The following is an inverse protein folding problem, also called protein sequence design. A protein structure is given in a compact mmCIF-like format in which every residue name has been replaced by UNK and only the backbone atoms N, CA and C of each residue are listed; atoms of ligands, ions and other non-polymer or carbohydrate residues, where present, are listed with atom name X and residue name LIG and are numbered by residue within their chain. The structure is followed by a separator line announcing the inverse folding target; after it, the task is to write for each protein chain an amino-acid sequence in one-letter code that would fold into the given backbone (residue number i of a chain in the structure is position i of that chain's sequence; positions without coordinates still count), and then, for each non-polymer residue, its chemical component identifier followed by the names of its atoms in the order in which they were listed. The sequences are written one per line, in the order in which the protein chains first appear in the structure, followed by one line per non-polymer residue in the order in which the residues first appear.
data_IF_960484325026
#
_entry.id   IF_960484325026
#
_cell.length_a   1.000
_cell.length_b   1.000
_cell.length_c   1.000
_cell.angle_alpha   90.00
_cell.angle_beta   90.00
_cell.angle_gamma   90.00
#
_symmetry.space_group_name_H-M   'P 1'
#
loop_
_entity.id
_entity.type
_entity.pdbx_description
1 polymer ?
#
# COMPACT_ATOMS: atom_id res chain seq x y z
N UNK A 1 7.43 2.10 -4.26
CA UNK A 1 6.55 0.98 -4.88
C UNK A 1 5.81 -0.01 -3.47
N UNK A 2 5.04 -0.83 -4.13
CA UNK A 2 4.16 -1.76 -2.44
C UNK A 2 4.96 -2.15 -1.60
N UNK A 3 6.46 -2.33 -2.02
CA UNK A 3 7.83 -2.64 -1.17
C UNK A 3 8.24 -1.80 -0.33
N UNK A 4 8.71 -1.21 -0.57
CA UNK A 4 8.91 0.32 0.16
C UNK A 4 7.58 0.88 1.50
N UNK A 5 6.60 0.93 0.74
CA UNK A 5 5.28 1.52 1.56
C UNK A 5 4.98 0.17 2.65
N UNK A 6 5.00 -1.26 2.32
CA UNK A 6 4.63 -2.25 3.26
C UNK A 6 6.09 -2.15 4.34
N UNK A 7 7.21 -1.86 3.78
CA UNK A 7 8.50 -1.91 5.07
C UNK A 7 8.35 -0.24 5.86
N UNK A 8 7.40 1.18 5.06
CA UNK A 8 6.83 2.41 6.16
C UNK A 8 5.62 1.58 6.97
N UNK A 9 4.63 1.05 6.52
CA UNK A 9 3.94 0.70 7.46
C UNK A 9 4.48 0.30 8.68
N UNK A 10 5.64 -0.73 8.46
CA UNK A 10 5.94 -1.79 9.56
C UNK A 10 6.52 -0.56 10.47
N UNK A 11 6.89 0.27 10.41
CA UNK A 11 7.62 1.66 10.95
C UNK A 11 6.79 2.69 11.73
N UNK A 12 5.93 2.95 10.71
CA UNK A 12 4.83 4.05 11.46
C UNK A 12 3.57 3.83 10.81
N UNK A 13 2.20 4.70 11.36
CA UNK A 13 1.10 4.25 11.37
C UNK A 13 0.90 4.54 10.04
N UNK A 14 -0.24 4.09 9.80
CA UNK A 14 -0.89 4.77 7.85
C UNK A 14 -1.68 6.08 8.00
N UNK A 15 -1.68 5.86 9.33
CA UNK A 15 -2.53 7.34 9.33
C UNK A 15 -1.15 9.22 9.06
N UNK A 16 -0.50 8.88 9.62
CA UNK A 16 1.22 9.37 9.30
C UNK A 16 1.47 9.37 8.02
N UNK A 17 1.43 8.09 7.45
CA UNK A 17 2.35 8.21 5.78
C UNK A 17 0.73 9.02 4.96
N UNK A 18 -0.47 8.72 5.34
CA UNK A 18 -1.64 9.40 4.50
C UNK A 18 -1.55 11.32 4.87
N UNK A 19 -1.50 11.27 5.89
CA UNK A 19 -0.97 12.82 6.33
C UNK A 19 0.23 13.63 5.48
N UNK A 20 1.39 12.91 5.45
CA UNK A 20 2.36 13.27 4.93
C UNK A 20 1.81 13.29 2.97
N UNK A 21 1.10 12.54 2.46
CA UNK A 21 0.62 12.70 1.43
C UNK A 21 -0.07 13.05 0.77
N UNK A 22 -0.86 13.99 1.68
CA UNK A 22 -1.81 14.89 1.62
C UNK A 22 -1.33 16.73 1.84
N UNK A 23 -0.13 16.54 1.95
CA UNK A 23 0.71 17.45 2.33
C UNK A 23 1.49 17.86 1.45
N UNK A 24 2.28 16.88 0.94
CA UNK A 24 3.23 16.77 -0.43
C UNK A 24 1.95 17.01 -1.74
N UNK A 25 0.80 16.39 -1.66
CA UNK A 25 0.07 16.54 -3.03
C UNK A 25 -1.11 17.27 -2.38
N UNK A 26 -1.70 18.29 -3.35
CA UNK A 26 -2.93 18.71 -2.45
C UNK A 26 -3.91 18.13 -3.61
N UNK A 27 -3.48 17.26 -4.55
CA UNK A 27 -5.01 16.72 -4.99
C UNK A 27 -5.22 15.20 -4.70
N UNK A 28 -4.59 14.90 -3.45
CA UNK A 28 -4.38 14.01 -2.94
C UNK A 28 -5.79 13.10 -2.42
N UNK A 29 -5.77 11.86 -3.07
CA UNK A 29 -7.27 11.54 -2.77
C UNK A 29 -7.47 10.13 -2.53
N UNK A 30 -7.45 9.51 -1.03
CA UNK A 30 -7.88 8.65 -0.29
C UNK A 30 -8.74 7.35 -1.50
N UNK A 31 -10.08 7.49 -2.12
CA UNK A 31 -9.75 6.82 -2.83
C UNK A 31 -9.40 6.39 -3.97
N UNK A 32 -8.71 7.33 -4.80
CA UNK A 32 -7.56 6.85 -5.63
C UNK A 32 -6.40 6.21 -4.89
N UNK A 33 -6.51 6.65 -3.90
CA UNK A 33 -5.48 5.71 -3.27
C UNK A 33 -5.71 4.24 -3.22
N UNK A 34 -6.87 3.99 -2.68
CA UNK A 34 -7.45 2.46 -1.94
C UNK A 34 -7.70 1.86 -3.84
N UNK A 35 -7.84 2.54 -4.75
CA UNK A 35 -7.52 2.29 -6.04
C UNK A 35 -6.53 1.84 -6.54
N UNK A 36 -5.17 2.53 -6.61
CA UNK A 36 -4.13 2.19 -6.54
C UNK A 36 -3.46 1.05 -6.03
N UNK A 37 -3.70 0.68 -4.59
CA UNK A 37 -3.45 -0.24 -4.17
C UNK A 37 -4.28 -1.43 -4.51
N UNK A 38 -5.66 -1.93 -5.09
CA UNK A 38 -5.95 -2.56 -5.35
C UNK A 38 -5.31 -3.24 -6.87
N UNK A 39 -4.47 -2.80 -7.32
CA UNK A 39 -4.01 -2.68 -8.28
C UNK A 39 -2.68 -4.16 -8.03
N UNK A 40 -2.61 -4.17 -6.59
CA UNK A 40 -0.83 -5.28 -6.34
C UNK A 40 -1.87 -6.89 -6.83
N UNK A 41 -3.16 -6.81 -6.61
CA UNK A 41 -3.98 -7.94 -7.28
C UNK A 41 -3.35 -8.57 -9.00
N UNK A 42 -3.03 -7.69 -9.47
CA UNK A 42 -2.25 -7.79 -10.93
C UNK A 42 -0.81 -8.52 -10.83
N UNK A 43 -0.52 -8.00 -9.77
CA UNK A 43 1.23 -8.82 -9.67
C UNK A 43 1.20 -10.22 -9.62
N UNK A 44 1.87 -11.05 -10.08
CA UNK A 44 2.83 -12.20 -9.45
C UNK A 44 3.48 -11.93 -8.35
N UNK A 45 3.95 -13.15 -8.02
CA UNK A 45 4.71 -13.44 -6.52
C UNK A 45 6.17 -12.92 -7.44
N UNK A 46 6.86 -13.18 -7.98
CA UNK A 46 7.79 -13.53 -8.70
C UNK A 46 8.00 -12.00 -9.14
N UNK A 47 7.38 -10.87 -8.93
CA UNK A 47 7.27 -9.41 -9.72
C UNK A 47 8.12 -8.63 -8.51
N UNK A 48 7.70 -9.15 -7.41
CA UNK A 48 8.58 -8.51 -6.38
C UNK A 48 9.68 -8.98 -5.75
N UNK A 49 10.53 -8.01 -5.49
CA UNK A 49 11.88 -7.92 -5.17
C UNK A 49 12.22 -8.85 -3.27
N UNK A 50 10.94 -9.66 -2.73
CA UNK A 50 11.28 -10.25 -1.56
C UNK A 50 10.76 -11.65 -1.70
N UNK A 51 10.64 -12.22 -0.77
CA UNK A 51 10.45 -13.69 -0.13
C UNK A 51 9.28 -13.98 -0.52
N UNK A 52 8.55 -15.04 -1.30
CA UNK A 52 7.20 -15.31 -1.59
C UNK A 52 6.17 -15.46 -0.30
N UNK A 53 7.04 -15.60 0.59
CA UNK A 53 5.87 -15.70 1.95
C UNK A 53 5.57 -14.07 2.34
N UNK A 54 6.70 -12.92 2.04
CA UNK A 54 6.48 -11.42 2.29
C UNK A 54 5.31 -10.94 1.41
N UNK A 55 5.68 -11.81 0.47
CA UNK A 55 4.42 -11.85 -0.89
C UNK A 55 3.27 -11.45 -0.51
N UNK A 56 2.96 -12.80 0.13
CA UNK A 56 1.26 -13.05 0.43
C UNK A 56 0.91 -12.33 1.87
N UNK A 57 1.82 -11.73 2.47
CA UNK A 57 1.26 -11.09 3.67
C UNK A 57 1.30 -9.55 3.19
N UNK A 58 2.28 -8.83 2.39
CA UNK A 58 2.06 -7.47 1.87
C UNK A 58 0.42 -7.81 1.07
N UNK A 59 0.34 -8.77 0.05
CA UNK A 59 -0.59 -8.47 -0.87
C UNK A 59 -2.34 -8.32 0.21
N UNK A 60 -2.27 -9.29 1.39
CA UNK A 60 -3.48 -8.97 2.08
C UNK A 60 -3.57 -7.84 2.99
N UNK A 61 -2.35 -7.73 3.17
CA UNK A 61 -2.05 -5.89 4.02
C UNK A 61 -2.64 -5.03 3.20
N UNK A 62 -2.34 -5.07 2.02
CA UNK A 62 -2.99 -3.62 1.17
C UNK A 62 -4.30 -3.79 0.79
N UNK A 63 -4.44 -5.28 0.37
CA UNK A 63 -5.68 -5.30 0.04
C UNK A 63 -6.96 -4.90 1.40
N UNK A 64 -6.42 -5.50 3.03
CA UNK A 64 -7.10 -5.16 3.83
C UNK A 64 -7.52 -3.77 4.26
N UNK A 65 -6.32 -2.88 3.89
CA UNK A 65 -5.89 -1.30 3.86
C UNK A 65 -6.84 -0.73 2.81
N UNK A 66 -6.99 -1.02 1.38
CA UNK A 66 -7.65 -0.74 0.41
C UNK A 66 -9.02 -0.56 0.93
N UNK A 67 -9.74 -1.18 1.87
CA UNK A 67 -11.35 -1.73 2.34
C UNK A 67 -11.46 -1.09 3.40
N UNK A 68 -10.35 0.18 3.96
CA UNK A 68 -10.62 1.14 4.98
C UNK A 68 -10.32 2.08 4.68
N UNK A 69 -10.31 2.46 3.24
CA UNK A 69 -9.76 3.62 2.60
C UNK A 69 -11.06 4.32 1.75
N UNK A 70 -12.38 3.27 1.61
CA UNK A 70 -13.58 3.34 1.03
C UNK A 70 -14.31 3.73 1.74
#
# INVERSE_FOLDING_TARGET
DFTDVFTLCRRFPKSLLIEHAKRLDLGFNESELATAIRSIRRFQPDDFPIDHEDVESMTQFFLAWAMTLD
#
